data_IF_514883851124
#
_entry.id   IF_514883851124
#
_cell.length_a   1.000
_cell.length_b   1.000
_cell.length_c   1.000
_cell.angle_alpha   90.00
_cell.angle_beta   90.00
_cell.angle_gamma   90.00
#
_symmetry.space_group_name_H-M   'P 1'
#
loop_
_entity.id
_entity.type
_entity.pdbx_description
1 polymer ?
#
# COMPACT_ATOMS: atom_id res chain seq x y z
N UNK A 1 21.93 -16.96 21.87
CA UNK A 1 21.16 -16.91 20.54
C UNK A 1 21.54 -16.64 19.42
N UNK A 2 22.15 -16.97 18.31
CA UNK A 2 22.21 -16.47 17.25
C UNK A 2 21.18 -15.77 16.12
N UNK A 3 20.73 -14.72 16.19
CA UNK A 3 19.81 -14.40 15.37
C UNK A 3 19.66 -14.51 13.97
N UNK A 4 18.89 -15.81 13.55
CA UNK A 4 18.85 -16.22 12.47
C UNK A 4 18.86 -15.08 11.33
N UNK A 5 19.90 -14.56 10.74
CA UNK A 5 19.40 -13.87 9.57
C UNK A 5 18.15 -13.97 8.47
N UNK A 6 17.24 -13.81 8.76
CA UNK A 6 16.47 -13.92 7.55
C UNK A 6 17.08 -12.65 6.25
N UNK A 7 17.22 -13.86 5.10
CA UNK A 7 17.26 -13.12 4.00
C UNK A 7 16.39 -11.79 4.01
N UNK A 8 16.70 -11.00 4.48
CA UNK A 8 15.59 -10.07 3.82
C UNK A 8 15.98 -9.36 2.44
N UNK A 9 14.70 -9.83 1.77
CA UNK A 9 15.05 -9.52 0.53
C UNK A 9 15.39 -7.78 -0.12
N UNK A 10 16.66 -7.63 -0.79
CA UNK A 10 17.53 -6.94 -0.94
C UNK A 10 16.96 -5.65 -1.60
N UNK A 11 15.88 -5.62 -1.80
CA UNK A 11 15.11 -4.62 -2.29
C UNK A 11 14.32 -3.83 -0.72
N UNK A 12 14.06 -4.36 -0.07
CA UNK A 12 13.74 -3.71 1.40
C UNK A 12 15.16 -2.99 2.33
N UNK A 13 16.01 -3.32 1.75
CA UNK A 13 17.13 -3.10 2.37
C UNK A 13 17.46 -1.27 1.75
N UNK A 14 17.27 -1.25 0.70
CA UNK A 14 17.17 0.12 0.07
C UNK A 14 16.48 0.94 -0.01
N UNK A 15 15.08 0.38 0.80
CA UNK A 15 14.16 1.40 1.51
C UNK A 15 14.80 2.45 2.03
N UNK A 16 15.51 2.25 3.00
CA UNK A 16 15.99 3.23 4.12
C UNK A 16 16.82 4.35 3.48
N UNK A 17 17.51 3.94 2.36
CA UNK A 17 18.19 5.17 1.78
C UNK A 17 17.45 5.95 0.66
N UNK A 18 16.09 5.71 0.27
CA UNK A 18 15.44 6.16 -1.05
C UNK A 18 14.45 6.91 -0.88
N UNK A 19 14.01 6.83 0.32
CA UNK A 19 12.73 8.25 1.00
C UNK A 19 11.29 7.35 0.72
N UNK A 20 10.71 7.00 1.99
CA UNK A 20 10.56 4.98 1.46
C UNK A 20 9.01 4.69 1.33
N UNK A 21 8.07 5.98 0.18
CA UNK A 21 6.31 6.16 0.74
C UNK A 21 5.88 5.88 -0.68
N UNK A 22 6.65 7.12 -1.43
CA UNK A 22 5.69 7.06 -3.04
C UNK A 22 6.15 6.53 -3.67
N UNK A 23 7.05 5.76 -3.97
CA UNK A 23 7.39 4.94 -4.93
C UNK A 23 7.82 3.29 -4.51
N UNK A 24 7.04 3.34 -3.28
CA UNK A 24 7.15 1.83 -2.40
C UNK A 24 6.27 0.91 -3.52
N UNK A 25 4.75 1.31 -3.62
CA UNK A 25 3.94 0.23 -4.91
C UNK A 25 4.30 -0.35 -6.12
N UNK A 26 5.45 0.95 -6.94
CA UNK A 26 5.64 0.88 -7.99
C UNK A 26 6.92 -0.02 -8.11
N UNK A 27 7.99 -0.06 -6.90
CA UNK A 27 8.93 -0.91 -7.28
C UNK A 27 8.45 -2.20 -6.41
N UNK A 28 7.25 -2.61 -5.86
CA UNK A 28 6.65 -3.52 -5.52
C UNK A 28 5.89 -4.31 -6.63
N UNK A 29 5.48 -3.63 -7.21
CA UNK A 29 5.02 -4.35 -8.27
C UNK A 29 5.88 -4.56 -9.66
N UNK A 30 6.85 -4.15 -9.63
CA UNK A 30 8.08 -4.95 -10.34
C UNK A 30 8.59 -5.96 -9.77
N UNK A 31 9.07 -5.81 -8.23
CA UNK A 31 10.26 -6.79 -7.90
C UNK A 31 9.33 -7.92 -7.25
N UNK A 32 8.01 -7.81 -6.57
CA UNK A 32 6.88 -8.75 -6.07
C UNK A 32 5.54 -8.23 -6.71
N UNK A 33 5.22 -8.56 -7.75
CA UNK A 33 3.85 -8.47 -7.58
C UNK A 33 2.68 -9.39 -6.78
N UNK A 34 3.24 -10.21 -5.94
CA UNK A 34 2.40 -10.96 -5.27
C UNK A 34 2.42 -10.67 -3.56
N UNK A 35 4.17 -9.96 -3.75
CA UNK A 35 3.45 -8.74 -2.03
C UNK A 35 3.11 -7.60 -2.63
N UNK A 36 2.95 -7.29 -3.79
CA UNK A 36 2.23 -5.60 -4.07
C UNK A 36 0.59 -6.28 -4.01
N UNK A 37 0.19 -7.26 -4.51
CA UNK A 37 -1.25 -8.00 -4.11
C UNK A 37 -1.54 -7.97 -2.68
N UNK A 38 -0.58 -8.45 -1.55
CA UNK A 38 -0.80 -8.64 -0.76
C UNK A 38 -1.13 -7.43 0.16
N UNK A 39 -0.15 -6.43 0.01
CA UNK A 39 -0.32 -5.05 0.47
C UNK A 39 -1.52 -4.46 0.18
N UNK A 40 -2.05 -4.31 -0.92
CA UNK A 40 -3.11 -3.75 -2.25
C UNK A 40 -4.30 -4.67 -1.52
N UNK A 41 -4.40 -5.64 -0.85
CA UNK A 41 -5.20 -6.68 -0.14
C UNK A 41 -5.97 -6.08 0.75
N UNK A 42 -6.53 -5.00 0.81
CA UNK A 42 -7.72 -3.63 1.64
C UNK A 42 -8.39 -4.74 2.31
N UNK A 43 -8.20 -4.99 3.53
CA UNK A 43 -9.08 -5.67 4.54
C UNK A 43 -10.67 -4.78 4.63
N UNK A 44 -11.69 -5.72 4.53
CA UNK A 44 -12.95 -4.75 4.91
C UNK A 44 -12.86 -3.93 6.06
N UNK A 45 -12.14 -3.76 6.81
CA UNK A 45 -12.33 -2.41 7.73
C UNK A 45 -11.57 -1.13 6.75
N UNK A 46 -10.37 -1.38 6.20
CA UNK A 46 -9.30 -0.50 5.29
C UNK A 46 -10.30 0.06 4.15
N UNK A 47 -11.34 -0.83 3.63
CA UNK A 47 -12.06 -0.34 2.30
C UNK A 47 -12.51 0.33 2.90
N UNK A 48 -13.93 0.30 4.23
CA UNK A 48 -14.89 0.55 5.03
C UNK A 48 -14.27 1.98 5.51
N UNK A 49 -13.05 2.38 5.61
CA UNK A 49 -12.32 3.43 5.97
C UNK A 49 -11.32 4.17 4.55
N UNK A 50 -11.45 3.64 3.98
CA UNK A 50 -11.29 4.67 2.73
C UNK A 50 -12.42 4.99 2.38
N UNK A 51 -13.50 4.34 1.70
CA UNK A 51 -14.75 4.22 1.32
C UNK A 51 -15.66 5.38 2.03
N UNK A 52 -15.42 5.88 3.70
CA UNK A 52 -15.97 6.90 4.06
C UNK A 52 -15.11 8.10 4.08
N UNK A 53 -13.18 8.06 3.67
CA UNK A 53 -12.97 9.31 3.10
C UNK A 53 -12.76 10.11 1.35
N UNK A 54 -13.21 8.79 0.30
CA UNK A 54 -13.76 8.77 -0.55
C UNK A 54 -15.29 9.46 -0.88
N UNK A 55 -16.00 9.14 0.22
CA UNK A 55 -17.80 8.94 0.08
C UNK A 55 -17.76 9.94 -0.30
N UNK A 56 -17.45 11.20 0.28
CA UNK A 56 -17.96 13.02 -0.14
C UNK A 56 -17.46 12.81 -1.46
N UNK A 57 -16.40 12.58 -2.10
CA UNK A 57 -16.15 12.72 -3.48
C UNK A 57 -16.38 12.52 -4.35
N UNK A 58 -16.72 11.10 -3.62
CA UNK A 58 -17.54 10.14 -4.67
C UNK A 58 -19.55 10.30 -5.32
N UNK A 59 -20.05 11.34 -3.79
CA UNK A 59 -21.22 11.24 -3.63
C UNK A 59 -21.52 12.64 -4.77
N UNK A 60 -22.24 12.08 -5.81
CA UNK A 60 -23.19 12.72 -7.31
C UNK A 60 -23.94 14.34 -6.26
N UNK A 61 -23.58 15.26 -6.08
CA UNK A 61 -23.73 16.56 -5.64
C UNK A 61 -25.40 16.43 -6.06
N UNK A 62 -26.12 16.43 -5.60
CA UNK A 62 -27.40 16.50 -5.62
C UNK A 62 -27.85 17.61 -6.28
N UNK A 63 -27.52 18.36 -7.47
CA UNK A 63 -28.32 19.62 -7.82
C UNK A 63 -29.67 19.84 -7.67
N UNK A 64 -30.17 20.42 -6.35
CA UNK A 64 -31.28 20.72 -5.90
C UNK A 64 -31.46 21.80 -6.94
N UNK A 65 -32.42 21.59 -8.18
CA UNK A 65 -33.25 22.94 -8.85
C UNK A 65 -34.58 23.30 -8.14
#
# INVERSE_FOLDING_TARGET
KKKKRRKVRKWMGRRLTHGGSNNLFKELALEDPTACRKVLRLTCEKFEELLKKVHSLIQKKKRTI
#
